data_IF_997008946430
#
_entry.id   IF_997008946430
#
_cell.length_a   1.000
_cell.length_b   1.000
_cell.length_c   1.000
_cell.angle_alpha   90.00
_cell.angle_beta   90.00
_cell.angle_gamma   90.00
#
_symmetry.space_group_name_H-M   'P 1'
#
loop_
_entity.id
_entity.type
_entity.pdbx_description
1 polymer ?
#
# COMPACT_ATOMS: atom_id res chain seq x y z
N UNK A 1 15.51 -13.11 -8.56
CA UNK A 1 14.59 -13.01 -9.37
C UNK A 1 13.46 -12.24 -9.19
N UNK A 2 13.02 -12.31 -7.82
CA UNK A 2 11.65 -11.23 -7.21
C UNK A 2 11.53 -9.55 -7.38
N UNK A 3 13.09 -9.24 -7.98
CA UNK A 3 13.56 -7.91 -7.75
C UNK A 3 13.68 -7.41 -9.55
N UNK A 4 13.59 -7.89 -10.26
CA UNK A 4 12.92 -8.20 -11.95
C UNK A 4 11.94 -6.79 -11.79
N UNK A 5 12.60 -5.61 -12.63
CA UNK A 5 11.31 -4.97 -12.96
C UNK A 5 10.32 -5.48 -13.78
N UNK A 6 10.39 -6.51 -14.42
CA UNK A 6 9.51 -7.58 -15.33
C UNK A 6 8.58 -7.64 -14.40
N UNK A 7 9.26 -8.21 -13.43
CA UNK A 7 7.98 -8.81 -11.88
C UNK A 7 7.51 -7.75 -11.78
N UNK A 8 7.73 -6.25 -10.76
CA UNK A 8 7.31 -5.27 -10.93
C UNK A 8 5.43 -5.00 -11.97
N UNK A 9 5.96 -4.61 -13.34
CA UNK A 9 5.62 -4.58 -14.32
C UNK A 9 3.98 -5.07 -14.32
N UNK A 10 4.21 -6.65 -14.60
CA UNK A 10 3.20 -7.28 -14.41
C UNK A 10 2.47 -7.56 -13.32
N UNK A 11 2.85 -7.44 -12.07
CA UNK A 11 2.16 -7.29 -10.98
C UNK A 11 1.61 -6.02 -11.17
N UNK A 12 1.95 -4.82 -11.19
CA UNK A 12 1.40 -3.24 -11.44
C UNK A 12 0.01 -3.69 -12.66
N UNK A 13 0.59 -4.58 -13.40
CA UNK A 13 -0.71 -4.44 -14.53
C UNK A 13 -2.14 -5.54 -13.95
N UNK A 14 -1.43 -6.75 -13.68
CA UNK A 14 -2.23 -7.55 -12.75
C UNK A 14 -3.36 -6.91 -11.64
N UNK A 15 -2.46 -6.12 -10.66
CA UNK A 15 -3.27 -5.19 -9.98
C UNK A 15 -4.20 -4.78 -10.28
N UNK A 16 -3.93 -3.90 -11.36
CA UNK A 16 -4.66 -2.71 -12.19
C UNK A 16 -5.98 -3.09 -12.25
N UNK A 17 -5.97 -4.50 -13.49
CA UNK A 17 -6.80 -5.35 -13.85
C UNK A 17 -8.22 -5.74 -12.54
N UNK A 18 -6.89 -5.97 -11.32
CA UNK A 18 -8.20 -6.58 -9.99
C UNK A 18 -8.54 -5.12 -9.84
N UNK A 19 -8.42 -3.90 -9.40
CA UNK A 19 -8.98 -2.85 -9.68
C UNK A 19 -10.03 -2.36 -10.23
N UNK A 20 -9.93 -2.71 -11.26
CA UNK A 20 -10.99 -2.36 -12.45
C UNK A 20 -12.25 -2.55 -12.09
N UNK A 21 -12.20 -4.24 -11.35
CA UNK A 21 -13.23 -5.31 -11.31
C UNK A 21 -13.97 -5.42 -9.82
N UNK A 22 -12.99 -5.03 -8.77
CA UNK A 22 -13.48 -5.39 -7.39
C UNK A 22 -14.80 -4.82 -6.63
N UNK A 23 -14.71 -3.47 -7.35
CA UNK A 23 -16.16 -2.75 -7.09
C UNK A 23 -17.45 -3.68 -7.78
N UNK A 24 -16.98 -4.63 -8.43
CA UNK A 24 -18.17 -5.08 -9.52
C UNK A 24 -18.19 -6.55 -8.37
N UNK A 25 -16.99 -6.99 -8.08
CA UNK A 25 -17.25 -8.51 -7.29
C UNK A 25 -17.79 -8.20 -6.31
N UNK A 26 -17.57 -7.06 -5.07
CA UNK A 26 -17.49 -6.87 -3.85
C UNK A 26 -18.78 -5.86 -3.51
N UNK A 27 -19.79 -5.97 -4.35
CA UNK A 27 -20.62 -4.78 -4.55
C UNK A 27 -21.81 -4.78 -3.33
N UNK A 28 -21.84 -6.22 -2.37
CA UNK A 28 -22.54 -6.53 -1.69
C UNK A 28 -21.83 -6.16 -0.38
N UNK A 29 -21.44 -5.38 0.45
CA UNK A 29 -20.77 -5.24 1.77
C UNK A 29 -21.70 -5.47 3.07
N UNK A 30 -21.05 -6.03 3.90
CA UNK A 30 -22.50 -6.39 5.38
C UNK A 30 -21.44 -5.90 6.33
N UNK A 31 -20.02 -5.32 6.48
CA UNK A 31 -19.11 -4.81 7.50
C UNK A 31 -19.32 -3.28 7.19
N UNK A 32 -20.23 -2.23 7.53
CA UNK A 32 -20.03 -1.11 7.76
C UNK A 32 -19.88 -0.17 8.95
N UNK A 33 -18.65 -0.79 9.90
CA UNK A 33 -17.79 0.17 11.00
C UNK A 33 -17.11 -1.05 11.01
N UNK A 34 -15.92 -0.12 11.69
CA UNK A 34 -14.89 -1.01 11.90
C UNK A 34 -14.85 -1.86 13.63
N UNK A 35 -15.53 -1.73 14.24
CA UNK A 35 -15.72 -2.22 15.63
C UNK A 35 -16.86 -3.48 15.29
N UNK A 36 -17.14 -3.60 14.05
CA UNK A 36 -17.76 -5.27 13.42
C UNK A 36 -16.96 -6.11 12.61
N UNK A 37 -15.41 -5.80 12.56
CA UNK A 37 -14.63 -7.12 12.13
C UNK A 37 -14.13 -7.51 13.38
N UNK A 38 -14.58 -8.37 13.03
CA UNK A 38 -13.61 -9.86 14.00
C UNK A 38 -12.57 -10.34 13.50
N UNK A 39 -11.57 -10.79 14.62
CA UNK A 39 -10.32 -11.37 14.45
C UNK A 39 -9.75 -12.03 13.52
N UNK A 40 -11.24 -12.98 13.10
CA UNK A 40 -10.67 -13.84 12.11
C UNK A 40 -10.89 -13.09 10.12
N UNK A 41 -11.59 -12.55 10.34
CA UNK A 41 -11.94 -11.39 9.44
C UNK A 41 -10.25 -10.79 9.37
N UNK A 42 -9.80 -9.78 10.57
CA UNK A 42 -8.56 -9.44 10.64
C UNK A 42 -7.63 -10.31 10.39
N UNK A 43 -7.19 -11.54 10.66
CA UNK A 43 -6.41 -12.73 10.23
C UNK A 43 -6.38 -12.60 8.73
N UNK A 44 -7.44 -12.85 8.73
CA UNK A 44 -7.80 -13.31 6.90
C UNK A 44 -7.00 -11.88 6.06
N UNK A 45 -7.29 -10.92 6.08
CA UNK A 45 -6.99 -9.32 5.68
C UNK A 45 -5.14 -9.78 5.94
N UNK A 46 -4.75 -9.89 6.71
CA UNK A 46 -3.74 -10.07 7.09
C UNK A 46 -2.78 -11.32 5.90
N UNK A 47 -3.16 -11.89 5.65
CA UNK A 47 -2.87 -12.95 4.80
C UNK A 47 -2.90 -12.31 3.30
N UNK A 48 -4.19 -11.56 3.20
CA UNK A 48 -3.87 -11.06 1.52
C UNK A 48 -2.91 -9.95 2.05
N UNK A 49 -2.57 -9.50 3.00
CA UNK A 49 -0.88 -8.17 3.12
C UNK A 49 -0.30 -8.86 2.55
N UNK A 50 0.00 -10.23 2.61
CA UNK A 50 1.52 -11.28 2.38
C UNK A 50 1.58 -11.30 0.72
N UNK A 51 0.48 -11.27 0.02
CA UNK A 51 0.99 -10.86 -1.37
C UNK A 51 1.65 -9.74 -1.47
N UNK A 52 1.67 -8.88 -0.99
CA UNK A 52 2.44 -7.64 -0.98
C UNK A 52 3.80 -7.86 -0.95
N UNK A 53 4.32 -8.93 -0.62
CA UNK A 53 5.69 -9.57 -0.25
C UNK A 53 5.86 -9.71 -1.88
N UNK A 54 5.52 -9.76 -2.76
CA UNK A 54 5.60 -9.71 -4.08
C UNK A 54 6.29 -8.62 -4.81
N UNK A 55 7.27 -7.95 -5.24
CA UNK A 55 7.64 -6.56 -5.55
C UNK A 55 6.39 -6.14 -6.88
N UNK A 56 5.42 -4.77 -6.58
CA UNK A 56 4.80 -4.38 -7.52
C UNK A 56 3.50 -4.34 -6.98
N UNK A 57 3.23 -5.08 -6.38
CA UNK A 57 1.95 -5.65 -5.19
C UNK A 57 2.26 -4.00 -4.32
N UNK A 58 0.72 -3.13 -4.97
CA UNK A 58 0.35 -2.93 -3.72
C UNK A 58 -0.24 -3.41 -2.57
N UNK A 59 0.51 -3.19 -1.11
CA UNK A 59 0.33 -3.35 0.27
C UNK A 59 -1.09 -2.98 0.44
N UNK A 60 -1.45 -1.84 0.52
CA UNK A 60 -2.72 -0.88 0.92
C UNK A 60 -3.41 -1.77 -0.14
N UNK A 61 -3.25 -1.94 -1.74
CA UNK A 61 -4.11 -2.83 -2.50
C UNK A 61 -4.56 -3.93 -2.01
N UNK A 62 -3.82 -4.26 -1.82
CA UNK A 62 -3.75 -6.18 -1.06
C UNK A 62 -4.35 -6.49 0.07
N UNK A 63 -4.64 -5.62 1.04
CA UNK A 63 -5.39 -5.52 2.07
C UNK A 63 -6.71 -4.94 1.96
N UNK A 64 -7.14 -3.59 1.32
CA UNK A 64 -8.35 -3.54 0.89
C UNK A 64 -8.94 -4.53 -0.44
N UNK A 65 -8.32 -4.93 -1.46
CA UNK A 65 -9.49 -6.11 -1.66
C UNK A 65 -9.63 -7.69 -0.86
N UNK A 66 -8.59 -7.82 0.24
CA UNK A 66 -8.71 -8.83 1.23
C UNK A 66 -10.45 -8.19 2.48
N UNK A 67 -9.66 -7.06 2.11
CA UNK A 67 -11.33 -6.60 3.20
C UNK A 67 -12.69 -6.80 2.69
N UNK A 68 -12.60 -6.07 1.31
CA UNK A 68 -13.75 -6.41 0.84
C UNK A 68 -14.15 -7.86 -0.07
N UNK A 69 -13.08 -8.42 0.02
CA UNK A 69 -13.29 -9.72 0.02
C UNK A 69 -14.54 -10.65 1.18
N UNK A 70 -13.66 -10.18 2.11
CA UNK A 70 -14.67 -10.31 3.20
C UNK A 70 -16.20 -9.64 3.99
N UNK A 71 -16.49 -8.55 2.61
CA UNK A 71 -17.75 -8.19 2.93
C UNK A 71 -17.59 -6.62 3.67
N UNK A 72 -15.97 -6.35 3.92
CA UNK A 72 -16.21 -4.54 4.65
C UNK A 72 -16.63 -3.45 3.43
N UNK A 73 -17.12 -2.76 3.86
CA UNK A 73 -17.38 -1.77 2.62
C UNK A 73 -16.26 -1.01 2.25
N UNK A 74 -16.22 -0.13 1.02
CA UNK A 74 -14.80 0.41 0.81
C UNK A 74 -14.31 1.53 1.24
N UNK A 75 -15.22 2.05 2.23
CA UNK A 75 -14.09 3.04 3.23
C UNK A 75 -13.80 2.35 4.61
N UNK A 76 -14.58 1.34 5.53
CA UNK A 76 -13.83 0.29 6.46
C UNK A 76 -12.35 -0.70 5.27
N UNK A 77 -12.58 -1.00 4.95
CA UNK A 77 -11.67 -1.62 3.97
C UNK A 77 -10.24 -0.66 4.06
N UNK A 78 -10.22 0.38 3.27
CA UNK A 78 -9.48 1.65 3.34
C UNK A 78 -8.95 1.75 4.91
N UNK A 79 -9.60 2.36 5.60
CA UNK A 79 -9.42 2.30 6.88
C UNK A 79 -8.97 1.50 7.80
N UNK A 80 -9.06 0.31 7.47
CA UNK A 80 -8.68 -1.19 8.08
C UNK A 80 -7.41 -1.18 7.58
N UNK A 81 -6.97 -1.08 6.42
CA UNK A 81 -5.75 -1.06 5.56
C UNK A 81 -4.42 0.04 6.07
N UNK A 82 -5.18 1.42 6.60
CA UNK A 82 -4.13 1.96 6.88
C UNK A 82 -3.92 2.06 8.67
N UNK A 83 -4.72 1.37 9.31
CA UNK A 83 -4.44 0.83 10.87
C UNK A 83 -3.47 -0.80 10.49
N UNK A 84 -3.60 -1.14 9.89
CA UNK A 84 -3.10 -2.63 9.75
C UNK A 84 -1.75 -1.89 9.23
N UNK A 85 -1.17 -0.78 8.55
CA UNK A 85 -0.24 -0.23 8.28
C UNK A 85 0.90 0.55 9.53
N UNK A 86 0.13 0.87 10.67
CA UNK A 86 0.56 1.16 11.47
C UNK A 86 1.97 0.32 12.05
N UNK A 87 1.52 -0.78 12.75
CA UNK A 87 2.28 -1.92 13.45
C UNK A 87 3.18 -1.99 12.16
N UNK A 88 2.58 -2.58 10.73
CA UNK A 88 4.31 -2.60 10.06
C UNK A 88 5.35 -1.88 9.89
N UNK A 89 4.81 -0.56 10.02
CA UNK A 89 6.19 0.14 9.64
C UNK A 89 6.66 0.52 10.93
N UNK A 90 5.65 0.70 12.03
CA UNK A 90 6.71 1.19 13.26
C UNK A 90 7.93 -0.29 13.19
N UNK A 91 7.75 -1.47 12.90
CA UNK A 91 8.56 -2.35 12.78
C UNK A 91 9.50 -2.50 12.19
N UNK A 92 9.25 -2.08 10.68
CA UNK A 92 10.05 -1.89 9.66
C UNK A 92 10.98 -0.61 10.44
N UNK A 93 10.47 0.44 10.93
CA UNK A 93 11.46 1.81 11.81
C UNK A 93 12.26 0.90 12.53
N UNK A 94 11.54 0.69 13.84
CA UNK A 94 12.53 0.14 14.80
C UNK A 94 13.68 -1.18 14.33
N UNK A 95 13.54 -1.60 13.39
CA UNK A 95 14.31 -2.34 12.46
C UNK A 95 15.32 -1.72 12.05
N UNK A 96 15.59 -0.36 11.49
CA UNK A 96 16.00 0.20 10.43
C UNK A 96 17.01 0.91 11.45
N UNK A 97 16.24 1.49 12.84
CA UNK A 97 17.00 2.29 13.93
C UNK A 97 18.01 1.67 14.65
N UNK A 98 17.67 0.04 15.12
CA UNK A 98 18.20 -0.95 15.42
C UNK A 98 19.53 -1.04 14.26
N UNK A 99 19.56 -1.31 13.06
CA UNK A 99 20.65 -1.83 11.96
C UNK A 99 21.38 -0.59 12.67
N UNK A 100 21.25 0.93 12.51
CA UNK A 100 21.49 1.82 12.71
C UNK A 100 22.47 2.05 13.49
N UNK A 101 21.84 1.85 15.09
CA UNK A 101 22.75 1.43 16.25
C UNK A 101 23.66 0.34 16.31
N UNK A 102 23.65 -0.88 15.28
CA UNK A 102 24.47 -1.74 15.38
C UNK A 102 25.72 -1.68 14.40
N UNK A 103 25.33 -0.23 13.26
CA UNK A 103 26.44 -0.07 12.46
C UNK A 103 27.16 0.84 13.30
N UNK A 104 27.15 1.34 14.41
CA UNK A 104 28.01 2.40 15.00
C UNK A 104 27.45 4.05 14.93
N UNK A 105 26.66 3.88 13.81
CA UNK A 105 26.14 5.27 13.59
C UNK A 105 25.78 6.15 14.33
N UNK A 106 26.19 7.51 14.89
CA UNK A 106 25.89 8.07 15.39
C UNK A 106 24.91 9.32 14.58
N UNK A 107 23.74 9.76 15.36
CA UNK A 107 22.50 10.74 14.21
C UNK A 107 23.64 12.33 15.15
N UNK A 108 23.48 12.93 14.45
CA UNK A 108 24.50 14.25 14.58
C UNK A 108 22.89 15.31 14.76
N UNK A 109 23.47 16.08 15.76
CA UNK A 109 22.01 17.22 15.85
C UNK A 109 21.69 17.92 15.06
N UNK A 110 21.85 17.63 14.14
CA UNK A 110 21.12 18.37 12.73
C UNK A 110 20.52 17.25 11.80
N UNK A 111 20.93 16.51 11.75
CA UNK A 111 20.38 15.48 11.37
C UNK A 111 19.12 14.97 12.22
N UNK A 112 19.01 14.80 13.33
CA UNK A 112 17.81 15.11 14.53
C UNK A 112 17.43 16.19 14.49
N UNK A 113 17.40 17.16 14.16
CA UNK A 113 16.78 18.34 13.42
C UNK A 113 15.95 18.02 12.60
N UNK A 114 16.51 17.43 11.17
CA UNK A 114 15.66 17.62 10.07
C UNK A 114 14.85 16.52 9.84
N UNK A 115 14.98 15.19 10.63
CA UNK A 115 14.58 14.22 10.92
C UNK A 115 13.09 14.54 11.52
N UNK A 116 13.13 15.72 12.89
CA UNK A 116 12.35 16.23 13.29
C UNK A 116 11.21 17.30 12.64
N UNK A 117 11.85 17.77 11.81
CA UNK A 117 10.73 19.14 11.24
C UNK A 117 10.74 17.86 9.95
N UNK A 118 11.27 17.43 9.30
CA UNK A 118 10.42 15.80 8.47
C UNK A 118 9.28 15.63 8.90
N UNK A 119 9.35 14.76 10.12
CA UNK A 119 8.06 13.88 10.17
C UNK A 119 7.20 14.62 11.01
N UNK A 120 7.35 16.07 11.26
CA UNK A 120 6.37 16.83 11.69
C UNK A 120 5.37 17.27 9.85
N UNK A 121 5.88 17.53 9.43
CA UNK A 121 5.44 17.80 7.80
C UNK A 121 4.78 16.61 7.45
N UNK A 122 5.20 15.51 7.34
CA UNK A 122 4.63 14.03 6.66
C UNK A 122 3.53 13.87 7.46
N UNK A 123 3.41 14.15 8.24
CA UNK A 123 2.38 13.65 9.68
C UNK A 123 1.33 14.54 8.86
N UNK A 124 1.25 16.01 8.90
CA UNK A 124 0.37 16.91 8.78
C UNK A 124 0.10 16.36 7.00
N UNK A 125 0.75 16.35 6.30
CA UNK A 125 0.58 16.11 4.98
C UNK A 125 0.05 14.34 4.74
N UNK A 126 0.24 13.20 5.37
CA UNK A 126 -0.62 12.02 5.49
C UNK A 126 -1.88 12.28 6.10
N UNK A 127 -2.14 13.24 7.16
CA UNK A 127 -3.75 13.14 7.62
C UNK A 127 -4.68 13.91 6.50
N UNK A 128 -3.47 14.80 5.97
CA UNK A 128 -4.81 15.89 4.69
C UNK A 128 -4.51 14.61 3.74
N UNK A 129 -3.81 13.41 3.26
CA UNK A 129 -3.74 12.85 2.08
C UNK A 129 -4.70 11.71 2.16
N UNK A 130 -4.76 11.37 3.35
CA UNK A 130 -5.70 9.89 3.66
C UNK A 130 -7.27 10.67 3.67
N UNK A 131 -7.46 11.45 4.79
CA UNK A 131 -8.86 11.77 4.47
C UNK A 131 -9.22 12.58 3.14
N UNK A 132 -8.31 12.64 2.27
CA UNK A 132 -8.89 13.23 0.86
C UNK A 132 -9.18 11.76 0.02
N UNK A 133 -7.96 10.64 0.50
CA UNK A 133 -8.08 9.29 -0.15
C UNK A 133 -9.31 8.71 -0.13
N UNK A 134 -9.69 8.62 1.30
CA UNK A 134 -10.84 7.44 1.43
C UNK A 134 -11.97 8.55 1.18
N UNK A 135 -12.51 9.99 1.19
CA UNK A 135 -13.17 10.86 0.69
C UNK A 135 -13.43 10.62 -0.73
N UNK A 136 -12.56 10.48 -1.60
CA UNK A 136 -12.33 10.04 -2.97
C UNK A 136 -12.63 8.69 -3.18
N UNK A 137 -12.10 7.68 -2.61
CA UNK A 137 -12.74 6.57 -3.15
C UNK A 137 -13.89 5.86 -3.10
N UNK A 138 -14.52 6.98 -1.75
CA UNK A 138 -15.77 6.54 -1.11
C UNK A 138 -17.15 6.81 -2.56
N UNK A 139 -16.74 8.11 -3.40
CA UNK A 139 -17.56 8.79 -4.33
C UNK A 139 -16.90 7.92 -6.02
N UNK A 140 -15.71 7.93 -5.94
CA UNK A 140 -15.38 7.02 -7.77
C UNK A 140 -15.24 6.08 -7.26
N UNK A 141 -14.87 4.95 -6.54
CA UNK A 141 -14.38 3.74 -6.11
C UNK A 141 -12.95 3.74 -6.63
N UNK A 142 -12.19 2.32 -6.82
CA UNK A 142 -10.88 2.27 -7.23
C UNK A 142 -10.53 2.30 -9.10
N UNK A 143 -11.32 2.57 -9.85
CA UNK A 143 -11.37 2.41 -11.57
C UNK A 143 -10.19 3.39 -11.50
N UNK A 144 -9.86 4.60 -10.98
CA UNK A 144 -8.86 5.09 -11.26
C UNK A 144 -7.58 5.00 -11.26
N UNK A 145 -6.99 4.19 -9.64
CA UNK A 145 -6.49 3.80 -9.41
C UNK A 145 -6.03 2.72 -10.40
N UNK A 146 -6.67 1.61 -10.66
CA UNK A 146 -6.81 0.54 -11.73
C UNK A 146 -5.86 0.77 -12.86
N UNK A 147 -6.81 1.97 -13.73
CA UNK A 147 -6.33 2.49 -15.13
C UNK A 147 -4.67 3.32 -15.17
N UNK A 148 -4.57 4.06 -13.44
CA UNK A 148 -2.82 4.28 -13.24
C UNK A 148 -1.82 3.14 -13.31
N UNK A 149 -2.20 2.24 -12.40
CA UNK A 149 -1.03 0.53 -12.65
C UNK A 149 -1.11 0.34 -13.27
N UNK A 150 -2.63 0.16 -14.71
CA UNK A 150 -2.03 -0.57 -16.25
C UNK A 150 -1.33 0.35 -17.05
N UNK A 151 -1.65 1.46 -16.86
CA UNK A 151 -0.83 2.47 -17.65
C UNK A 151 0.62 2.68 -17.22
N UNK A 152 0.96 2.62 -15.95
CA UNK A 152 2.41 2.65 -15.27
C UNK A 152 3.29 1.05 -15.72
N UNK A 153 2.44 0.38 -15.51
CA UNK A 153 3.51 -1.36 -15.63
C UNK A 153 3.24 -1.53 -17.13
N UNK A 154 2.47 -0.94 -18.28
CA UNK A 154 2.72 -1.00 -19.37
C UNK A 154 4.14 0.06 -20.02
N UNK A 155 4.49 1.32 -19.32
CA UNK A 155 5.35 2.03 -19.59
C UNK A 155 6.22 1.55 -19.28
N UNK A 156 6.15 0.78 -17.75
CA UNK A 156 7.63 0.03 -17.34
C UNK A 156 7.85 -1.35 -18.11
N UNK A 157 7.01 -1.94 -19.18
CA UNK A 157 6.96 -2.87 -19.94
C UNK A 157 7.78 -2.59 -21.25
N UNK A 158 7.22 -1.45 -21.98
CA UNK A 158 7.77 -1.09 -23.02
C UNK A 158 9.36 -0.68 -22.75
N UNK A 159 9.55 0.46 -21.62
CA UNK A 159 11.34 0.95 -21.19
C UNK A 159 12.27 -0.40 -21.44
N UNK A 160 11.65 -1.31 -20.95
CA UNK A 160 12.37 -2.99 -20.47
C UNK A 160 12.85 -3.40 -22.09
N UNK A 161 11.34 -3.52 -23.46
CA UNK A 161 11.65 -3.74 -24.00
C UNK A 161 12.43 -3.17 -25.20
N UNK A 162 12.82 -1.65 -24.91
CA UNK A 162 13.51 -0.77 -25.86
C UNK A 162 14.76 -0.82 -25.29
N UNK A 163 15.28 -1.16 -24.55
CA UNK A 163 16.58 -1.81 -24.02
C UNK A 163 17.19 -0.96 -23.39
N UNK A 164 16.12 -0.34 -22.11
CA UNK A 164 16.65 0.63 -21.21
C UNK A 164 17.11 -0.26 -20.06
N UNK A 165 18.06 -0.15 -19.81
CA UNK A 165 18.06 -1.00 -17.88
C UNK A 165 17.99 -0.59 -17.07
N UNK A 166 16.56 -0.71 -16.38
CA UNK A 166 15.80 -0.56 -15.82
C UNK A 166 16.52 -1.07 -14.16
N UNK A 167 17.79 -0.12 -13.53
CA UNK A 167 18.15 -1.44 -12.02
C UNK A 167 17.17 -0.28 -10.84
N UNK A 168 16.63 -1.60 -10.41
CA UNK A 168 15.59 -0.87 -9.22
C UNK A 168 17.17 -1.03 -8.17
N UNK A 169 17.20 -0.09 -7.77
CA UNK A 169 17.75 0.38 -6.66
C UNK A 169 17.32 -0.10 -5.14
#
# INVERSE_FOLDING_TARGET
MLESPMTVAVSLVVGGVILLFVDKWFNKPVIHEEEEINYLTALKIGFFQCLAMIPGVSRSGASIVGGMSMKLSRKVAAEFSFFLAVPTMFAATAKKLLDFYKAGYQITPKELQLLAVGNIIAFIVALLAIKSFIGYLNKHGFKVFGWYRIIAGLIIIVLIYSGHNLQII
#
